data_IF_858800048485
#
_entry.id   IF_858800048485
#
_cell.length_a   1.000
_cell.length_b   1.000
_cell.length_c   1.000
_cell.angle_alpha   90.00
_cell.angle_beta   90.00
_cell.angle_gamma   90.00
#
_symmetry.space_group_name_H-M   'P 1'
#
loop_
_entity.id
_entity.type
_entity.pdbx_description
1 polymer ?
#
# COMPACT_ATOMS: atom_id res chain seq x y z
N UNK A 1 26.84 42.27 87.25
CA UNK A 1 25.87 41.44 86.65
C UNK A 1 26.06 41.05 85.87
N UNK A 2 26.06 39.28 85.28
CA UNK A 2 26.63 38.79 83.94
C UNK A 2 25.72 39.22 83.29
N UNK A 3 26.24 39.59 81.79
CA UNK A 3 26.01 39.22 80.77
C UNK A 3 26.92 37.76 80.11
N UNK A 4 26.43 36.87 79.77
CA UNK A 4 26.96 36.38 78.62
C UNK A 4 26.34 35.52 77.98
N UNK A 5 25.83 35.65 76.60
CA UNK A 5 25.53 35.54 75.37
C UNK A 5 26.65 34.48 74.34
N UNK A 6 26.01 33.16 74.02
CA UNK A 6 26.71 32.44 73.33
C UNK A 6 26.36 31.42 72.44
N UNK A 7 25.58 31.83 71.45
CA UNK A 7 24.95 30.95 70.32
C UNK A 7 25.72 30.07 69.80
N UNK A 8 25.46 28.82 69.93
CA UNK A 8 26.31 27.79 68.80
C UNK A 8 24.94 28.11 67.97
N UNK A 9 25.47 28.32 66.06
CA UNK A 9 25.13 28.06 65.11
C UNK A 9 26.54 27.55 64.11
N UNK A 10 26.20 25.80 64.08
CA UNK A 10 26.78 25.38 63.17
C UNK A 10 26.83 25.87 61.91
N UNK A 11 27.88 26.70 61.21
CA UNK A 11 27.80 26.83 59.70
C UNK A 11 28.67 25.42 58.94
N UNK A 12 27.99 24.64 58.27
CA UNK A 12 28.99 23.33 57.46
C UNK A 12 28.30 24.45 56.43
N UNK A 13 29.38 24.65 55.43
CA UNK A 13 29.58 25.17 53.88
C UNK A 13 28.95 24.00 53.28
N UNK A 14 27.74 23.49 53.19
CA UNK A 14 27.27 22.54 51.56
C UNK A 14 27.70 23.90 50.59
N UNK A 15 29.25 22.63 49.94
CA UNK A 15 29.67 22.87 49.24
C UNK A 15 28.74 22.01 48.35
N UNK A 16 28.09 22.48 47.91
CA UNK A 16 27.06 22.33 46.29
C UNK A 16 28.39 22.25 45.07
N UNK A 17 28.73 22.01 44.83
CA UNK A 17 30.02 21.62 43.43
C UNK A 17 28.50 21.41 42.80
N UNK A 18 27.94 22.74 41.70
CA UNK A 18 26.94 22.74 41.12
C UNK A 18 27.72 22.04 39.83
N UNK A 19 27.21 20.47 39.46
CA UNK A 19 27.49 20.53 37.95
C UNK A 19 27.12 21.09 36.69
N UNK A 20 28.58 21.86 35.92
CA UNK A 20 28.16 22.51 34.89
C UNK A 20 26.94 21.93 33.78
N UNK A 21 26.40 22.64 33.61
CA UNK A 21 25.80 22.26 32.37
C UNK A 21 25.90 22.67 30.96
N UNK A 22 25.90 21.63 30.57
CA UNK A 22 26.24 22.01 28.98
C UNK A 22 25.08 21.89 27.95
N UNK A 23 24.35 22.63 27.50
CA UNK A 23 23.51 22.80 26.41
C UNK A 23 24.03 21.93 25.18
N UNK A 24 23.32 20.68 24.79
CA UNK A 24 23.23 20.06 23.24
C UNK A 24 21.86 19.83 22.39
N UNK A 25 22.32 20.37 21.12
CA UNK A 25 21.79 20.20 20.33
C UNK A 25 21.44 18.94 20.04
N UNK A 26 20.18 18.47 18.33
CA UNK A 26 19.55 17.10 18.44
C UNK A 26 20.55 15.93 18.40
N UNK A 27 21.94 16.50 18.20
CA UNK A 27 22.76 15.26 17.23
C UNK A 27 24.13 15.65 18.27
N UNK A 28 23.83 16.12 19.44
CA UNK A 28 24.93 15.80 20.81
C UNK A 28 25.73 17.21 20.93
N UNK A 29 25.71 18.45 19.84
CA UNK A 29 26.91 19.07 19.61
C UNK A 29 26.45 20.23 21.01
N UNK A 30 27.22 20.86 21.55
CA UNK A 30 27.25 22.27 22.40
C UNK A 30 27.03 22.93 21.50
N UNK A 31 25.83 23.91 22.29
CA UNK A 31 25.07 24.64 21.25
C UNK A 31 24.32 25.67 22.85
N UNK A 32 23.57 26.90 22.32
CA UNK A 32 23.51 28.13 22.83
C UNK A 32 21.86 27.50 23.62
N UNK A 33 21.53 27.53 24.86
CA UNK A 33 20.32 27.24 25.68
C UNK A 33 19.03 27.07 24.64
N UNK A 34 18.90 28.96 23.87
CA UNK A 34 17.92 29.10 22.87
C UNK A 34 17.74 27.48 21.74
N UNK A 35 18.69 27.12 21.53
CA UNK A 35 18.86 26.07 20.33
C UNK A 35 19.20 24.87 20.78
N UNK A 36 18.87 24.49 21.79
CA UNK A 36 19.21 23.35 22.89
C UNK A 36 17.63 22.11 23.18
N UNK A 37 18.29 21.44 22.56
CA UNK A 37 17.19 20.04 22.84
C UNK A 37 17.81 19.56 23.97
N UNK A 38 18.68 19.36 24.51
CA UNK A 38 18.98 19.05 25.81
C UNK A 38 20.03 19.38 26.82
N UNK A 39 20.34 19.02 27.87
CA UNK A 39 20.96 19.76 28.75
C UNK A 39 22.05 18.54 29.35
N UNK A 40 23.68 18.19 29.46
CA UNK A 40 24.54 17.01 29.53
C UNK A 40 25.11 17.54 30.96
N UNK A 41 25.07 16.84 32.00
CA UNK A 41 25.84 16.94 32.75
C UNK A 41 26.83 15.54 32.73
N UNK A 42 28.08 15.75 33.36
CA UNK A 42 29.26 14.86 33.21
C UNK A 42 29.91 14.88 34.78
N UNK A 43 30.27 14.24 35.27
CA UNK A 43 30.58 13.50 36.42
C UNK A 43 32.13 12.66 36.34
N UNK A 44 33.10 12.81 36.80
CA UNK A 44 34.43 12.36 36.71
C UNK A 44 34.16 10.77 37.94
N UNK A 45 34.35 9.66 37.26
CA UNK A 45 34.48 8.93 38.47
C UNK A 45 35.46 7.60 38.30
N UNK A 46 36.66 7.86 38.73
CA UNK A 46 37.90 7.32 38.61
C UNK A 46 38.76 7.68 37.15
N UNK A 47 38.60 6.32 36.25
CA UNK A 47 39.29 6.27 34.85
C UNK A 47 37.71 6.24 33.98
N UNK A 48 36.40 7.15 34.39
CA UNK A 48 35.62 7.11 33.25
C UNK A 48 34.88 8.46 33.49
N UNK A 49 33.94 8.73 32.83
CA UNK A 49 32.85 9.83 32.87
C UNK A 49 31.88 9.03 33.00
N UNK A 50 31.13 9.69 34.02
CA UNK A 50 29.33 9.03 34.15
C UNK A 50 28.73 9.92 33.31
N UNK A 51 27.48 10.28 31.97
CA UNK A 51 27.07 11.25 31.26
C UNK A 51 25.69 11.06 31.18
N UNK A 52 25.15 11.98 31.62
CA UNK A 52 23.50 11.84 31.68
C UNK A 52 23.31 13.28 31.09
N UNK A 53 22.54 12.81 30.05
CA UNK A 53 21.88 14.10 29.30
C UNK A 53 20.28 14.20 29.80
N UNK A 54 19.67 15.16 29.41
CA UNK A 54 18.46 15.43 30.33
C UNK A 54 17.31 16.36 29.03
N UNK A 55 16.37 16.34 29.12
CA UNK A 55 15.27 16.65 28.49
C UNK A 55 15.28 18.34 29.10
N UNK A 56 14.96 19.46 28.28
CA UNK A 56 14.71 20.98 28.83
C UNK A 56 13.72 21.20 30.13
N UNK A 57 13.36 19.85 30.36
CA UNK A 57 11.94 19.59 31.25
C UNK A 57 12.73 18.68 33.05
N UNK A 58 13.68 18.21 32.41
CA UNK A 58 14.77 18.17 33.57
C UNK A 58 14.51 16.41 33.93
N UNK A 59 13.70 15.73 32.51
CA UNK A 59 13.29 14.40 32.56
C UNK A 59 14.68 13.80 31.76
N UNK A 60 15.32 12.58 32.60
CA UNK A 60 16.41 11.54 32.28
C UNK A 60 15.89 11.48 30.61
N UNK A 61 16.98 11.53 29.76
CA UNK A 61 17.20 11.27 28.37
C UNK A 61 18.24 10.17 28.02
N UNK A 62 19.46 10.44 28.27
CA UNK A 62 20.32 9.65 28.80
C UNK A 62 21.26 9.57 29.82
N UNK A 63 21.47 7.79 30.40
CA UNK A 63 22.34 7.50 31.12
C UNK A 63 23.51 6.70 30.51
N UNK A 64 24.83 6.95 30.69
CA UNK A 64 25.72 6.28 30.21
C UNK A 64 26.92 6.33 30.62
N UNK A 65 28.11 5.82 30.75
CA UNK A 65 29.63 5.86 30.85
C UNK A 65 30.71 5.73 29.71
N UNK A 66 31.65 6.70 29.59
CA UNK A 66 32.52 7.18 28.57
C UNK A 66 34.14 6.80 28.84
N UNK A 67 34.87 6.35 27.90
CA UNK A 67 36.32 6.73 28.37
C UNK A 67 37.17 8.38 28.25
N UNK A 68 36.09 8.75 27.48
CA UNK A 68 36.50 10.33 27.18
C UNK A 68 35.32 11.41 27.39
N UNK A 69 35.82 12.80 27.87
CA UNK A 69 34.74 13.44 27.83
C UNK A 69 33.87 14.19 26.56
N UNK A 70 34.92 14.03 25.24
CA UNK A 70 34.62 14.56 23.99
C UNK A 70 33.95 12.84 23.18
N UNK A 71 33.36 12.26 23.45
CA UNK A 71 32.64 11.10 22.58
C UNK A 71 31.32 12.02 21.73
N UNK A 72 31.80 11.11 20.51
CA UNK A 72 30.91 11.58 19.07
C UNK A 72 29.61 10.66 19.28
N UNK A 73 29.96 9.00 19.50
CA UNK A 73 28.97 7.77 19.09
C UNK A 73 28.92 7.09 20.11
N UNK A 74 28.05 6.16 20.26
CA UNK A 74 27.31 5.07 20.82
C UNK A 74 28.94 3.72 21.67
N UNK A 75 29.34 3.79 20.36
CA UNK A 75 30.38 2.82 20.10
C UNK A 75 31.76 3.27 20.96
N UNK A 76 31.81 4.60 21.54
CA UNK A 76 32.61 4.97 22.73
C UNK A 76 32.18 5.11 24.12
N UNK A 77 30.75 4.24 24.35
CA UNK A 77 30.07 4.21 25.22
C UNK A 77 30.97 2.86 25.88
N UNK A 78 31.35 3.03 27.53
CA UNK A 78 31.95 1.52 28.26
C UNK A 78 30.76 0.99 29.57
N UNK A 79 30.09 -0.18 29.45
CA UNK A 79 29.15 -1.30 30.78
C UNK A 79 28.18 -0.48 29.66
N UNK A 80 27.13 -0.26 30.42
CA UNK A 80 26.09 -0.38 30.55
C UNK A 80 25.48 0.77 30.08
N UNK A 81 24.36 1.28 29.35
CA UNK A 81 23.71 2.62 28.61
C UNK A 81 22.33 2.61 28.35
N UNK A 82 21.84 3.74 28.71
CA UNK A 82 20.33 3.71 28.21
C UNK A 82 20.03 5.09 27.49
N UNK A 83 19.01 4.94 26.80
CA UNK A 83 18.14 6.34 26.46
C UNK A 83 16.64 6.28 26.40
N UNK A 84 16.08 7.49 26.44
CA UNK A 84 14.61 7.58 26.81
C UNK A 84 13.39 8.05 26.03
N UNK A 85 12.81 8.38 25.63
CA UNK A 85 11.59 9.15 25.28
C UNK A 85 11.59 10.19 25.91
N UNK A 86 10.77 11.50 25.86
CA UNK A 86 10.41 12.79 26.44
C UNK A 86 9.05 11.67 27.55
N UNK A 87 8.13 10.78 27.33
CA UNK A 87 7.57 9.88 28.40
C UNK A 87 8.04 9.10 28.77
N UNK A 88 9.26 8.82 29.24
CA UNK A 88 9.84 7.88 29.71
C UNK A 88 10.98 6.93 29.43
N UNK A 89 9.91 6.26 28.43
CA UNK A 89 9.71 4.79 28.08
C UNK A 89 11.50 4.73 27.15
N UNK A 90 12.18 3.48 27.39
CA UNK A 90 13.20 3.57 26.81
C UNK A 90 12.98 3.43 25.35
N UNK A 91 14.08 4.35 24.65
CA UNK A 91 13.99 4.54 23.65
C UNK A 91 15.85 3.40 22.78
N UNK A 92 16.78 3.35 23.71
CA UNK A 92 17.47 2.56 23.33
C UNK A 92 18.23 2.09 24.86
N UNK A 93 18.59 0.82 25.09
CA UNK A 93 19.78 0.04 25.70
C UNK A 93 20.50 -0.87 25.49
N UNK A 94 21.80 -0.48 25.80
CA UNK A 94 22.81 -1.52 25.70
C UNK A 94 23.77 -1.58 26.47
N UNK A 95 24.89 -2.47 25.91
CA UNK A 95 26.11 -2.57 26.95
C UNK A 95 27.16 -2.65 26.21
N UNK A 96 28.28 -2.38 26.70
CA UNK A 96 29.81 -2.74 25.73
C UNK A 96 30.91 -3.52 26.96
N UNK A 97 30.74 -4.67 26.49
CA UNK A 97 31.75 -5.67 27.16
C UNK A 97 32.62 -6.40 26.98
N UNK A 98 34.19 -5.79 27.05
CA UNK A 98 35.19 -6.46 27.12
C UNK A 98 35.04 -6.63 25.24
N UNK A 99 35.18 -5.20 24.67
CA UNK A 99 35.39 -5.00 23.61
C UNK A 99 33.89 -5.54 22.44
N UNK A 100 32.92 -6.21 23.42
CA UNK A 100 31.58 -6.64 22.42
C UNK A 100 30.38 -5.31 23.29
N UNK A 101 30.15 -5.40 21.95
CA UNK A 101 28.76 -3.72 21.76
C UNK A 101 27.84 -4.22 21.53
N UNK A 102 26.62 -4.66 22.14
CA UNK A 102 25.11 -5.20 22.20
C UNK A 102 23.76 -3.52 22.72
N UNK A 103 23.06 -3.20 21.66
CA UNK A 103 22.21 -2.56 22.31
C UNK A 103 20.56 -2.86 21.39
N UNK A 104 19.72 -2.77 21.65
CA UNK A 104 18.03 -2.21 20.87
C UNK A 104 17.86 -1.47 21.24
N UNK A 105 17.14 -0.78 19.52
CA UNK A 105 16.40 0.68 19.71
C UNK A 105 15.20 0.08 19.40
N UNK A 106 14.22 0.93 20.13
CA UNK A 106 12.56 0.66 20.42
C UNK A 106 11.84 1.89 19.51
N UNK A 107 11.04 1.59 18.53
CA UNK A 107 9.80 3.12 18.47
C UNK A 107 9.08 3.09 20.25
N UNK A 108 8.62 4.30 19.69
CA UNK A 108 7.13 5.28 20.38
C UNK A 108 6.53 4.29 21.29
N UNK A 109 6.07 2.85 20.78
CA UNK A 109 5.01 2.26 20.73
C UNK A 109 5.71 0.58 22.03
N UNK A 110 7.32 0.72 22.22
CA UNK A 110 7.99 -0.26 22.70
C UNK A 110 8.08 -1.49 22.25
N UNK A 111 8.03 -0.93 20.55
CA UNK A 111 8.36 -2.38 19.40
C UNK A 111 10.05 -1.77 19.69
N UNK A 112 10.94 -3.38 19.50
CA UNK A 112 12.29 -3.71 18.74
C UNK A 112 12.08 -2.99 17.61
N UNK A 113 12.92 -2.04 16.86
CA UNK A 113 13.35 -1.40 15.84
C UNK A 113 14.52 -2.24 15.23
N UNK A 114 15.49 -1.76 16.18
CA UNK A 114 16.67 -1.79 15.64
C UNK A 114 17.07 -3.25 17.28
N UNK A 115 17.86 -4.39 16.83
CA UNK A 115 19.14 -4.87 17.58
C UNK A 115 20.70 -5.17 16.44
N UNK A 116 21.52 -4.41 17.67
CA UNK A 116 22.68 -4.19 17.22
C UNK A 116 23.52 -5.35 18.26
N UNK A 117 24.80 -5.94 17.78
CA UNK A 117 25.91 -6.88 18.20
C UNK A 117 26.76 -6.65 17.18
N UNK A 118 27.94 -6.25 18.11
CA UNK A 118 29.49 -6.08 17.26
C UNK A 118 30.80 -6.89 18.51
N UNK A 119 31.68 -8.06 18.23
CA UNK A 119 32.48 -8.47 18.28
C UNK A 119 33.50 -8.33 17.26
N UNK A 120 34.58 -7.22 17.86
CA UNK A 120 35.64 -7.05 17.12
C UNK A 120 35.12 -6.54 15.81
N UNK A 121 35.54 -6.88 14.45
CA UNK A 121 35.06 -6.43 13.23
C UNK A 121 33.85 -6.99 12.74
N UNK A 122 33.04 -8.11 13.00
CA UNK A 122 31.88 -8.49 12.91
C UNK A 122 30.97 -7.76 13.50
N UNK A 123 30.08 -7.22 12.80
CA UNK A 123 28.72 -6.83 12.97
C UNK A 123 27.24 -8.33 12.98
N UNK A 124 26.31 -7.90 13.37
CA UNK A 124 25.36 -8.75 13.48
C UNK A 124 24.36 -7.42 13.55
N UNK A 125 23.12 -7.51 13.06
CA UNK A 125 21.79 -5.95 13.21
C UNK A 125 20.44 -6.90 12.48
N UNK A 126 19.63 -6.48 13.13
CA UNK A 126 17.99 -7.15 13.06
C UNK A 126 17.87 -5.71 13.16
N UNK A 127 16.79 -5.54 11.76
CA UNK A 127 16.35 -4.43 11.40
C UNK A 127 14.54 -4.74 11.11
N UNK A 128 13.88 -4.09 12.13
CA UNK A 128 12.00 -4.35 12.32
C UNK A 128 11.45 -3.16 11.64
N UNK A 129 10.57 -3.49 10.49
CA UNK A 129 10.24 -2.65 9.93
C UNK A 129 8.57 -2.67 9.79
N UNK A 130 7.77 -1.70 10.96
CA UNK A 130 6.58 -2.46 10.77
C UNK A 130 5.54 -1.68 10.07
N UNK A 131 4.68 -2.30 9.06
CA UNK A 131 3.85 -2.05 8.24
C UNK A 131 2.76 -0.62 9.05
N UNK A 132 2.33 -0.23 9.86
CA UNK A 132 1.82 0.69 10.60
C UNK A 132 2.00 2.12 10.59
N UNK A 133 3.94 1.91 10.43
CA UNK A 133 5.00 2.83 10.01
C UNK A 133 5.08 3.37 8.29
N UNK A 134 4.12 2.48 7.69
CA UNK A 134 4.39 2.36 5.85
C UNK A 134 3.04 3.99 6.12
N UNK A 135 4.08 4.92 4.85
CA UNK A 135 3.24 6.21 4.55
C UNK A 135 2.57 6.18 3.44
N UNK A 136 2.16 4.57 2.87
CA UNK A 136 1.01 4.38 2.36
C UNK A 136 -0.19 4.12 2.86
N UNK A 137 -1.01 5.46 3.15
CA UNK A 137 -2.41 5.34 3.64
C UNK A 137 -2.74 4.09 2.69
N UNK A 138 -3.92 2.80 3.05
CA UNK A 138 -4.98 2.08 2.71
C UNK A 138 -4.23 0.46 2.24
N UNK A 139 -2.71 0.22 2.29
CA UNK A 139 -1.94 -0.94 1.70
C UNK A 139 -1.87 -1.92 2.83
N UNK A 140 -2.36 -2.90 3.15
CA UNK A 140 -2.22 -3.96 4.16
C UNK A 140 -0.80 -4.57 3.83
N UNK A 141 0.32 -3.98 3.79
CA UNK A 141 1.35 -4.49 3.91
C UNK A 141 2.01 -5.27 5.13
N UNK A 142 2.83 -6.42 5.09
CA UNK A 142 3.14 -7.11 5.75
C UNK A 142 4.50 -6.42 6.77
N UNK A 143 4.44 -6.83 7.93
CA UNK A 143 6.05 -6.74 8.79
C UNK A 143 6.98 -7.22 7.86
N UNK A 144 7.89 -6.39 8.22
CA UNK A 144 9.54 -7.35 7.82
C UNK A 144 10.40 -7.13 8.83
N UNK A 145 11.01 -8.03 8.65
CA UNK A 145 12.74 -8.22 9.67
C UNK A 145 13.82 -8.35 8.73
N UNK A 146 14.49 -7.53 8.81
CA UNK A 146 15.94 -8.28 8.19
C UNK A 146 17.03 -8.54 9.11
N UNK A 147 17.90 -9.43 8.69
CA UNK A 147 18.80 -9.84 9.72
C UNK A 147 20.43 -9.47 8.98
N UNK A 148 21.28 -9.37 9.47
CA UNK A 148 22.67 -8.40 8.08
C UNK A 148 23.71 -9.33 9.36
N UNK A 149 24.78 -9.94 8.57
CA UNK A 149 25.74 -9.72 9.33
C UNK A 149 27.06 -8.85 8.35
N UNK A 150 28.00 -8.52 8.81
CA UNK A 150 28.92 -7.77 8.52
C UNK A 150 28.30 -6.84 7.00
N UNK A 151 27.22 -5.98 7.15
CA UNK A 151 26.52 -5.73 6.42
C UNK A 151 25.65 -6.07 4.82
N UNK A 152 25.87 -7.37 4.96
CA UNK A 152 25.25 -8.33 4.33
C UNK A 152 23.91 -8.61 4.44
N UNK A 153 22.84 -8.83 4.01
CA UNK A 153 21.42 -9.52 4.43
C UNK A 153 21.81 -10.73 4.36
N UNK A 154 21.40 -11.27 4.84
CA UNK A 154 21.58 -13.04 5.27
C UNK A 154 19.78 -13.70 5.48
N UNK A 155 18.93 -12.71 5.74
CA UNK A 155 17.65 -13.55 6.03
C UNK A 155 16.39 -12.32 6.01
N UNK A 156 15.52 -12.32 5.48
CA UNK A 156 14.53 -11.65 5.51
C UNK A 156 13.34 -12.16 5.86
N UNK A 157 12.56 -12.02 6.72
CA UNK A 157 10.74 -12.34 7.26
C UNK A 157 9.69 -11.06 6.74
N UNK A 158 9.11 -11.48 5.94
CA UNK A 158 7.74 -11.25 5.93
C UNK A 158 6.55 -11.55 6.70
N UNK A 159 5.96 -11.19 7.91
CA UNK A 159 4.96 -11.67 8.98
C UNK A 159 3.91 -10.63 8.87
N UNK A 160 2.72 -11.11 9.31
CA UNK A 160 1.48 -10.33 10.00
C UNK A 160 1.99 -9.68 11.83
N UNK A 161 1.14 -10.40 12.71
CA UNK A 161 2.01 -9.78 13.79
C UNK A 161 2.75 -10.66 14.84
N UNK A 162 3.08 -12.31 14.24
CA UNK A 162 3.61 -12.66 15.18
C UNK A 162 4.58 -13.97 14.50
N UNK A 163 5.58 -13.70 14.71
CA UNK A 163 7.05 -14.63 13.73
C UNK A 163 6.73 -15.99 13.64
N UNK A 164 5.75 -16.45 14.66
CA UNK A 164 5.63 -17.81 14.51
C UNK A 164 4.51 -18.21 14.29
N UNK A 165 4.04 -17.63 13.20
CA UNK A 165 2.38 -17.51 12.76
C UNK A 165 3.34 -17.66 11.14
N UNK A 166 2.11 -17.70 10.26
CA UNK A 166 2.21 -17.19 8.49
C UNK A 166 3.68 -16.46 8.68
N UNK A 167 4.17 -16.57 7.76
CA UNK A 167 5.24 -15.96 7.28
C UNK A 167 5.77 -16.56 6.39
N UNK A 168 6.78 -15.70 5.37
CA UNK A 168 7.68 -15.76 3.90
C UNK A 168 9.01 -15.44 4.90
N UNK A 169 9.89 -16.81 5.09
CA UNK A 169 11.26 -16.70 5.16
C UNK A 169 12.09 -16.57 4.04
N UNK A 170 13.36 -15.38 3.77
CA UNK A 170 13.96 -15.69 2.59
C UNK A 170 15.66 -15.90 3.31
N UNK A 171 16.12 -16.87 2.41
CA UNK A 171 17.55 -16.94 3.22
C UNK A 171 18.29 -16.45 1.91
N UNK A 172 19.42 -15.51 2.29
CA UNK A 172 20.02 -14.97 0.91
C UNK A 172 21.68 -15.82 0.79
N UNK A 173 22.07 -16.22 -0.20
CA UNK A 173 23.16 -16.84 0.03
C UNK A 173 24.20 -16.09 -1.07
N UNK A 174 23.63 -15.29 -2.10
CA UNK A 174 24.47 -14.23 -2.55
C UNK A 174 23.08 -13.39 -3.03
N UNK A 175 23.63 -12.42 -4.02
CA UNK A 175 22.44 -11.19 -4.51
C UNK A 175 21.22 -12.20 -5.56
N UNK A 176 21.91 -13.11 -5.95
CA UNK A 176 21.09 -13.58 -7.28
C UNK A 176 20.28 -15.20 -6.61
N UNK A 177 20.71 -15.57 -5.51
CA UNK A 177 20.57 -16.93 -5.27
C UNK A 177 19.45 -16.46 -3.37
N UNK A 178 18.13 -17.09 -3.91
CA UNK A 178 17.41 -17.20 -2.24
C UNK A 178 16.79 -18.21 -2.45
N UNK A 179 16.72 -19.04 -1.26
CA UNK A 179 15.75 -19.96 -0.69
C UNK A 179 14.99 -19.35 0.13
N UNK A 180 13.60 -19.76 -0.37
CA UNK A 180 12.06 -18.88 -0.09
C UNK A 180 11.48 -20.06 1.03
N UNK A 181 11.12 -19.49 2.34
CA UNK A 181 10.41 -21.24 3.10
C UNK A 181 9.32 -20.60 3.07
N UNK A 182 7.99 -21.28 3.47
CA UNK A 182 6.56 -20.87 3.62
C UNK A 182 6.20 -21.26 5.08
N UNK A 183 5.52 -20.68 6.00
CA UNK A 183 4.24 -21.23 6.69
C UNK A 183 3.09 -20.49 7.04
N UNK A 184 2.56 -22.02 7.36
CA UNK A 184 1.09 -21.99 7.30
C UNK A 184 1.30 -20.45 9.06
N UNK A 185 -0.84 -20.82 9.02
CA UNK A 185 -1.47 -20.00 10.51
C UNK A 185 -1.02 -20.58 11.36
N UNK A 186 -0.31 -21.89 11.40
CA UNK A 186 0.34 -22.46 12.94
C UNK A 186 1.47 -22.06 12.91
N UNK A 187 2.37 -21.77 12.17
CA UNK A 187 3.87 -21.71 11.99
C UNK A 187 4.36 -22.99 11.03
N UNK A 188 3.53 -23.54 10.67
CA UNK A 188 4.18 -25.16 9.81
C UNK A 188 4.90 -24.95 8.60
N UNK A 189 5.71 -25.00 8.63
CA UNK A 189 6.32 -25.10 7.24
C UNK A 189 5.92 -25.96 6.13
N UNK A 190 5.22 -25.26 4.76
CA UNK A 190 4.39 -26.21 3.77
C UNK A 190 5.21 -26.12 2.47
N UNK A 191 5.75 -24.75 2.32
CA UNK A 191 6.57 -24.74 0.90
C UNK A 191 8.22 -24.19 1.25
N UNK A 192 8.82 -24.41 0.37
CA UNK A 192 10.11 -24.31 -0.07
C UNK A 192 10.62 -23.81 -1.56
N UNK A 193 11.63 -23.30 -2.14
CA UNK A 193 11.78 -23.05 -3.52
C UNK A 193 12.74 -22.27 -3.45
N UNK A 194 13.72 -22.33 -4.41
CA UNK A 194 15.13 -22.05 -4.50
C UNK A 194 14.66 -20.69 -5.63
N UNK A 195 15.62 -19.66 -6.01
CA UNK A 195 15.28 -18.68 -7.27
C UNK A 195 16.56 -18.66 -7.34
N UNK A 196 17.40 -18.68 -8.88
CA UNK A 196 18.52 -18.57 -8.80
C UNK A 196 18.56 -17.60 -10.15
N UNK A 197 18.68 -16.54 -10.26
CA UNK A 197 18.65 -15.38 -11.08
C UNK A 197 17.34 -15.16 -11.28
N UNK A 198 17.53 -15.66 -13.32
CA UNK A 198 16.55 -16.06 -14.12
C UNK A 198 15.88 -17.06 -14.49
N UNK A 199 16.62 -18.87 -14.01
CA UNK A 199 16.37 -19.57 -14.56
C UNK A 199 15.19 -20.75 -13.46
N UNK A 200 14.29 -21.19 -14.15
CA UNK A 200 13.32 -22.02 -13.56
C UNK A 200 13.94 -23.02 -12.19
N UNK A 201 13.53 -23.06 -10.80
CA UNK A 201 13.49 -24.12 -10.12
C UNK A 201 12.47 -24.57 -9.55
N UNK A 202 12.20 -26.13 -9.28
CA UNK A 202 11.23 -26.61 -8.73
C UNK A 202 11.00 -26.66 -7.50
N UNK A 203 10.30 -26.61 -6.85
CA UNK A 203 9.79 -26.53 -5.83
C UNK A 203 8.49 -25.90 -5.13
N UNK A 204 7.92 -25.66 -3.85
CA UNK A 204 6.70 -25.15 -3.77
C UNK A 204 6.46 -23.87 -3.40
N UNK A 205 5.78 -23.34 -4.36
CA UNK A 205 5.83 -21.57 -3.75
C UNK A 205 4.22 -21.64 -2.94
N UNK A 206 4.24 -20.23 -2.10
CA UNK A 206 2.72 -20.27 -1.42
C UNK A 206 2.19 -18.59 -1.45
N UNK A 207 1.05 -18.31 -2.15
CA UNK A 207 0.50 -17.34 -1.49
C UNK A 207 -0.37 -16.90 -0.58
N UNK A 208 -0.36 -15.82 -0.08
CA UNK A 208 -1.28 -15.73 1.23
C UNK A 208 -1.97 -14.31 1.08
N UNK A 209 -3.45 -14.58 1.21
CA UNK A 209 -4.10 -13.58 1.67
C UNK A 209 -3.29 -12.31 2.65
N UNK A 210 -3.67 -10.95 2.67
CA UNK A 210 -2.80 -10.23 3.38
C UNK A 210 -4.62 -9.72 4.25
N UNK A 211 -3.86 -9.89 5.71
CA UNK A 211 -4.44 -9.05 7.08
C UNK A 211 -6.32 -9.36 6.94
N UNK A 212 -6.24 -11.18 7.93
CA UNK A 212 -5.17 -11.71 8.25
C UNK A 212 -4.60 -12.56 7.38
N UNK A 213 -3.27 -12.44 7.12
CA UNK A 213 -2.68 -13.48 6.53
C UNK A 213 -2.86 -15.37 6.84
N UNK A 214 -3.21 -15.74 5.65
CA UNK A 214 -3.72 -16.71 5.16
C UNK A 214 -3.54 -17.73 4.02
N UNK A 215 -3.03 -18.75 4.20
CA UNK A 215 -2.93 -19.34 2.69
C UNK A 215 -3.95 -18.99 1.54
N UNK A 216 -3.67 -18.74 0.61
CA UNK A 216 -4.36 -18.33 -0.87
C UNK A 216 -4.29 -19.67 -1.59
N UNK A 217 -2.75 -19.73 -2.22
CA UNK A 217 -2.71 -20.84 -3.04
C UNK A 217 -1.28 -21.33 -2.66
N UNK A 218 -1.08 -22.72 -3.15
CA UNK A 218 0.13 -23.57 -2.85
C UNK A 218 -0.17 -24.22 -4.21
N UNK A 219 1.21 -23.78 -4.79
CA UNK A 219 1.48 -24.17 -6.06
C UNK A 219 2.67 -25.33 -6.15
N UNK A 220 3.34 -26.13 -6.91
CA UNK A 220 4.20 -26.94 -6.86
C UNK A 220 4.80 -26.83 -8.47
N UNK A 221 5.83 -26.55 -8.28
CA UNK A 221 6.23 -26.60 -9.61
C UNK A 221 7.63 -27.36 -10.28
N UNK A 222 7.74 -28.05 -11.48
CA UNK A 222 9.40 -28.45 -11.75
C UNK A 222 10.43 -28.22 -12.25
N UNK A 223 11.43 -28.38 -12.48
CA UNK A 223 12.89 -28.45 -12.44
C UNK A 223 12.99 -27.17 -14.13
N UNK A 224 11.42 -27.13 -15.26
CA UNK A 224 11.67 -26.43 -15.90
C UNK A 224 10.80 -25.31 -16.12
N UNK A 225 10.21 -25.31 -14.65
CA UNK A 225 9.36 -24.21 -14.74
C UNK A 225 8.17 -24.15 -14.89
N UNK A 226 7.14 -25.37 -14.80
CA UNK A 226 5.82 -26.02 -15.44
C UNK A 226 5.35 -26.31 -13.93
N UNK A 227 3.97 -25.82 -13.52
CA UNK A 227 3.58 -25.71 -12.80
C UNK A 227 2.96 -27.22 -13.13
N UNK A 228 2.59 -28.28 -11.64
CA UNK A 228 2.52 -29.62 -11.78
C UNK A 228 1.44 -30.24 -10.90
N UNK A 229 0.66 -29.11 -9.65
CA UNK A 229 0.24 -28.99 -8.97
C UNK A 229 -0.16 -27.47 -8.49
N UNK A 230 -1.17 -27.34 -8.54
CA UNK A 230 -1.90 -25.80 -7.91
C UNK A 230 -3.06 -25.95 -7.35
N UNK A 231 -3.37 -25.76 -6.13
CA UNK A 231 -4.31 -25.35 -5.35
C UNK A 231 -4.74 -24.03 -4.66
N UNK A 232 -6.08 -23.63 -5.52
CA UNK A 232 -6.10 -22.25 -4.42
C UNK A 232 -7.61 -22.29 -3.53
N UNK A 233 -7.36 -21.55 -2.40
CA UNK A 233 -8.58 -21.88 -1.38
C UNK A 233 -8.94 -20.20 -0.47
N UNK A 234 -10.24 -20.73 0.01
CA UNK A 234 -11.00 -19.60 -0.17
C UNK A 234 -10.31 -19.18 1.31
N UNK A 235 -10.42 -17.87 2.29
CA UNK A 235 -10.33 -17.14 3.43
C UNK A 235 -10.46 -18.27 4.71
N UNK A 236 -11.71 -19.37 4.47
CA UNK A 236 -11.87 -20.44 5.56
C UNK A 236 -10.87 -21.44 5.35
N UNK A 237 -9.93 -21.56 4.62
CA UNK A 237 -8.76 -22.72 4.68
C UNK A 237 -9.56 -23.67 3.42
N UNK A 238 -10.71 -23.78 2.72
CA UNK A 238 -11.54 -24.72 2.11
C UNK A 238 -11.02 -24.02 0.85
N UNK A 239 -10.91 -25.79 0.29
CA UNK A 239 -9.65 -25.49 -1.09
C UNK A 239 -11.14 -25.31 -2.28
N UNK A 240 -10.69 -24.16 -2.56
CA UNK A 240 -11.57 -23.53 -3.74
C UNK A 240 -11.34 -24.37 -5.32
N UNK A 241 -9.86 -24.41 -5.74
CA UNK A 241 -9.73 -24.70 -6.61
C UNK A 241 -8.56 -25.62 -7.00
N UNK A 242 -8.19 -26.89 -8.06
CA UNK A 242 -7.27 -27.45 -7.86
C UNK A 242 -7.13 -28.23 -9.42
N UNK A 243 -5.90 -27.60 -9.78
CA UNK A 243 -5.74 -27.54 -11.21
C UNK A 243 -4.54 -29.30 -10.75
N UNK A 244 -4.42 -30.23 -11.99
CA UNK A 244 -3.95 -31.42 -12.08
C UNK A 244 -3.02 -31.86 -13.23
N UNK A 245 -1.74 -32.12 -13.68
CA UNK A 245 -1.65 -31.89 -15.04
C UNK A 245 -0.45 -31.62 -15.65
N UNK A 246 0.44 -31.89 -16.61
CA UNK A 246 1.70 -30.99 -17.35
C UNK A 246 1.76 -30.28 -17.79
N UNK A 247 0.76 -29.20 -17.74
CA UNK A 247 0.81 -27.85 -18.42
C UNK A 247 -0.36 -27.99 -19.98
N UNK A 248 0.15 -29.33 -20.67
CA UNK A 248 -0.60 -29.26 -22.18
C UNK A 248 -2.07 -30.05 -22.28
N UNK A 249 -2.27 -30.82 -21.26
CA UNK A 249 -3.54 -31.37 -21.51
C UNK A 249 -4.19 -31.36 -19.63
N UNK A 250 -4.83 -30.63 -19.32
CA UNK A 250 -4.37 -29.84 -17.31
C UNK A 250 -6.32 -30.05 -17.15
N UNK A 251 -6.63 -30.48 -16.01
CA UNK A 251 -7.91 -29.85 -15.68
C UNK A 251 -7.72 -29.31 -14.50
N UNK A 252 -8.41 -28.66 -14.15
CA UNK A 252 -8.93 -27.64 -12.65
C UNK A 252 -10.51 -28.11 -12.56
N UNK A 253 -10.54 -28.08 -11.38
CA UNK A 253 -11.76 -28.96 -10.76
C UNK A 253 -12.12 -27.62 -9.40
N UNK A 254 -13.15 -27.04 -9.51
CA UNK A 254 -13.73 -25.64 -8.84
C UNK A 254 -15.00 -26.63 -7.99
N UNK A 255 -14.82 -26.18 -6.58
CA UNK A 255 -15.19 -26.26 -5.28
C UNK A 255 -15.99 -25.23 -4.73
N UNK A 256 -16.92 -25.23 -4.41
CA UNK A 256 -17.72 -24.19 -3.27
C UNK A 256 -17.10 -23.97 -1.98
N UNK A 257 -17.47 -23.00 -1.22
CA UNK A 257 -16.89 -23.15 0.13
C UNK A 257 -17.92 -24.00 0.98
N UNK A 258 -18.48 -24.79 0.73
CA UNK A 258 -18.66 -26.46 1.52
C UNK A 258 -17.76 -27.41 0.98
N UNK A 259 -16.85 -27.39 0.18
CA UNK A 259 -16.17 -28.59 -0.37
C UNK A 259 -17.28 -29.22 -1.59
N UNK A 260 -17.98 -28.37 -2.28
CA UNK A 260 -18.86 -29.83 -2.76
C UNK A 260 -18.41 -29.23 -4.31
N UNK A 261 -18.07 -29.92 -5.41
CA UNK A 261 -17.55 -29.99 -7.00
C UNK A 261 -18.36 -28.79 -7.04
N UNK A 262 -18.22 -28.13 -7.56
CA UNK A 262 -18.92 -26.86 -8.73
C UNK A 262 -18.92 -27.23 -10.22
N UNK A 263 -17.76 -27.10 -10.35
CA UNK A 263 -17.37 -27.18 -12.22
C UNK A 263 -15.65 -28.15 -12.22
N UNK A 264 -15.67 -28.64 -13.48
CA UNK A 264 -14.47 -28.01 -14.13
C UNK A 264 -14.01 -27.84 -15.46
N UNK A 265 -12.90 -27.43 -15.76
CA UNK A 265 -12.16 -26.53 -16.73
C UNK A 265 -11.37 -27.42 -17.55
N UNK A 266 -11.35 -28.08 -18.28
CA UNK A 266 -10.30 -28.93 -19.44
C UNK A 266 -9.66 -28.08 -20.04
N UNK A 267 -7.90 -28.33 -20.54
CA UNK A 267 -7.12 -27.19 -21.42
C UNK A 267 -6.39 -28.65 -22.48
N UNK A 268 -6.33 -27.63 -23.47
CA UNK A 268 -5.86 -28.41 -24.20
C UNK A 268 -4.74 -27.64 -25.02
N UNK A 269 -3.76 -28.40 -25.06
CA UNK A 269 -2.27 -27.52 -25.71
C UNK A 269 -2.04 -26.31 -24.66
N UNK A 270 -2.51 -26.26 -23.41
CA UNK A 270 -2.25 -24.89 -23.07
C UNK A 270 -3.30 -23.81 -22.23
N UNK A 271 -4.35 -24.25 -23.14
CA UNK A 271 -5.27 -23.33 -23.61
C UNK A 271 -6.77 -23.24 -22.96
N UNK A 272 -7.55 -22.70 -22.47
CA UNK A 272 -8.95 -23.28 -21.58
C UNK A 272 -10.06 -23.48 -22.85
N UNK A 273 -10.40 -24.55 -22.81
CA UNK A 273 -10.89 -25.52 -23.84
C UNK A 273 -12.67 -25.73 -23.83
N UNK A 274 -13.02 -26.39 -22.64
CA UNK A 274 -14.23 -26.61 -22.07
C UNK A 274 -14.47 -26.94 -20.56
N UNK A 275 -15.80 -26.23 -20.43
CA UNK A 275 -16.05 -26.36 -19.07
C UNK A 275 -16.32 -24.71 -18.37
N UNK A 276 -16.09 -24.92 -17.31
CA UNK A 276 -16.64 -23.69 -16.40
C UNK A 276 -15.61 -23.20 -15.31
N UNK A 277 -14.70 -21.91 -15.76
CA UNK A 277 -13.80 -21.49 -14.61
C UNK A 277 -14.40 -20.51 -13.62
N UNK A 278 -13.93 -20.36 -12.31
CA UNK A 278 -13.90 -19.20 -11.22
C UNK A 278 -12.45 -18.87 -11.09
N UNK A 279 -12.98 -17.74 -10.42
CA UNK A 279 -11.76 -16.88 -9.64
C UNK A 279 -12.27 -16.07 -8.86
N UNK A 280 -11.73 -16.18 -8.10
CA UNK A 280 -11.18 -15.63 -6.28
C UNK A 280 -10.76 -13.60 -6.33
N UNK A 281 -11.21 -12.56 -5.72
CA UNK A 281 -10.81 -11.63 -5.91
C UNK A 281 -9.67 -12.04 -4.34
N UNK A 282 -8.94 -10.36 -4.30
CA UNK A 282 -7.92 -10.13 -3.34
C UNK A 282 -8.43 -10.83 -2.30
N UNK A 283 -9.56 -10.96 -1.52
CA UNK A 283 -10.56 -10.82 -0.64
C UNK A 283 -10.89 -12.36 -0.32
N UNK A 284 -10.96 -12.99 -1.19
CA UNK A 284 -11.00 -14.17 -1.20
C UNK A 284 -12.54 -14.79 -1.39
N UNK A 285 -13.19 -13.56 -2.45
CA UNK A 285 -14.48 -13.58 -2.86
C UNK A 285 -15.04 -14.09 -4.08
N UNK A 286 -15.68 -14.50 -4.85
CA UNK A 286 -15.96 -15.28 -6.27
C UNK A 286 -15.89 -13.50 -7.14
N UNK A 287 -15.43 -13.65 -7.52
CA UNK A 287 -14.85 -12.46 -8.99
C UNK A 287 -15.62 -12.72 -10.00
N UNK A 288 -15.20 -13.39 -10.55
CA UNK A 288 -15.73 -14.21 -11.74
C UNK A 288 -16.15 -15.86 -11.97
N UNK A 289 -17.10 -15.53 -13.45
CA UNK A 289 -17.12 -17.07 -13.79
C UNK A 289 -16.95 -17.12 -15.22
N UNK A 290 -16.39 -17.88 -15.82
CA UNK A 290 -16.34 -17.91 -17.51
C UNK A 290 -16.88 -19.15 -18.27
N UNK A 291 -17.48 -19.16 -18.85
CA UNK A 291 -17.99 -20.54 -19.96
C UNK A 291 -17.46 -21.09 -20.88
N UNK A 292 -16.31 -22.18 -20.81
CA UNK A 292 -15.46 -22.23 -22.33
C UNK A 292 -16.51 -23.41 -23.16
N UNK A 293 -16.49 -23.49 -24.51
CA UNK A 293 -16.83 -24.27 -25.32
C UNK A 293 -16.13 -24.25 -26.58
N UNK A 294 -15.07 -25.40 -26.62
CA UNK A 294 -14.32 -25.88 -27.84
C UNK A 294 -13.21 -24.74 -28.06
N UNK A 295 -12.66 -24.44 -26.90
CA UNK A 295 -11.96 -23.38 -27.32
C UNK A 295 -12.12 -21.60 -26.66
N UNK A 296 -13.04 -21.06 -26.99
CA UNK A 296 -13.79 -20.22 -26.47
C UNK A 296 -14.70 -19.55 -25.87
N UNK A 297 -14.77 -18.38 -25.31
CA UNK A 297 -15.64 -17.87 -24.18
C UNK A 297 -17.38 -18.31 -24.77
N UNK A 298 -17.77 -18.74 -24.73
CA UNK A 298 -19.72 -18.37 -24.38
C UNK A 298 -20.05 -17.44 -23.81
N UNK A 299 -19.87 -17.41 -22.65
CA UNK A 299 -20.25 -16.70 -21.35
C UNK A 299 -19.60 -16.44 -20.51
N UNK A 300 -19.50 -14.68 -19.88
CA UNK A 300 -18.87 -14.56 -18.73
C UNK A 300 -19.54 -13.58 -17.84
N UNK A 301 -19.43 -14.01 -16.42
CA UNK A 301 -20.18 -13.37 -15.30
C UNK A 301 -19.20 -12.75 -14.21
N UNK A 302 -19.18 -11.82 -13.73
CA UNK A 302 -18.53 -10.69 -12.99
C UNK A 302 -20.13 -10.50 -11.36
N UNK A 303 -19.18 -10.88 -10.11
CA UNK A 303 -19.47 -10.63 -9.33
C UNK A 303 -19.97 -9.45 -8.53
N UNK A 304 -20.72 -9.06 -8.09
CA UNK A 304 -20.43 -7.82 -6.62
C UNK A 304 -19.67 -9.05 -5.09
N UNK A 305 -19.16 -7.85 -4.37
CA UNK A 305 -18.61 -8.24 -3.43
C UNK A 305 -20.05 -8.93 -2.49
N UNK A 306 -20.73 -9.07 -2.42
CA UNK A 306 -22.30 -9.59 -2.19
C UNK A 306 -22.58 -10.93 -2.39
N UNK A 307 -22.06 -11.84 -3.55
CA UNK A 307 -22.03 -12.66 -4.69
C UNK A 307 -23.19 -13.07 -5.21
N UNK A 308 -24.17 -11.80 -5.73
CA UNK A 308 -25.07 -11.58 -6.83
C UNK A 308 -24.07 -11.04 -7.94
N UNK A 309 -24.94 -11.09 -9.40
CA UNK A 309 -24.20 -10.99 -10.72
C UNK A 309 -24.30 -9.01 -10.61
N UNK A 310 -23.32 -9.12 -10.85
CA UNK A 310 -22.98 -7.31 -11.49
C UNK A 310 -23.18 -7.57 -12.52
N UNK A 311 -22.29 -8.16 -13.40
CA UNK A 311 -22.38 -8.18 -14.88
C UNK A 311 -22.24 -9.52 -15.54
N UNK A 312 -22.93 -9.38 -16.68
CA UNK A 312 -23.43 -10.89 -17.73
C UNK A 312 -22.48 -10.17 -18.98
N UNK A 313 -21.19 -11.42 -19.77
CA UNK A 313 -21.12 -10.61 -20.58
C UNK A 313 -21.24 -11.96 -22.08
N UNK A 314 -21.91 -11.83 -22.86
CA UNK A 314 -22.80 -12.58 -23.75
C UNK A 314 -21.77 -12.62 -25.49
N UNK A 315 -21.10 -13.84 -26.10
CA UNK A 315 -20.26 -13.95 -26.89
C UNK A 315 -21.25 -14.56 -28.41
N UNK A 316 -20.93 -13.58 -29.16
CA UNK A 316 -21.06 -14.07 -30.86
C UNK A 316 -20.80 -15.63 -31.14
N UNK A 317 -20.77 -16.24 -32.17
CA UNK A 317 -20.56 -17.58 -32.94
C UNK A 317 -18.96 -16.73 -33.35
N UNK A 318 -18.66 -16.06 -33.58
CA UNK A 318 -17.25 -15.34 -34.18
C UNK A 318 -16.63 -14.96 -32.72
N UNK A 319 -17.15 -15.07 -31.36
CA UNK A 319 -16.26 -15.26 -30.41
C UNK A 319 -15.87 -13.46 -30.56
N UNK A 320 -16.79 -12.83 -30.96
CA UNK A 320 -16.40 -11.33 -30.34
C UNK A 320 -17.99 -10.64 -29.32
N UNK A 321 -18.00 -10.32 -28.64
CA UNK A 321 -19.09 -9.55 -27.61
C UNK A 321 -19.82 -8.86 -28.10
N UNK A 322 -21.28 -9.79 -28.19
CA UNK A 322 -22.35 -9.23 -28.65
C UNK A 322 -23.54 -8.13 -28.21
N UNK A 323 -22.95 -9.07 -26.47
CA UNK A 323 -24.38 -7.80 -25.38
C UNK A 323 -23.46 -7.92 -23.88
N UNK A 324 -23.32 -7.14 -23.18
CA UNK A 324 -23.25 -6.56 -21.81
C UNK A 324 -24.61 -6.72 -21.04
N UNK A 325 -24.98 -7.72 -20.37
CA UNK A 325 -26.11 -7.17 -19.26
C UNK A 325 -25.91 -6.64 -17.98
N UNK A 326 -26.25 -5.86 -17.65
CA UNK A 326 -25.77 -5.39 -15.81
C UNK A 326 -27.13 -5.61 -14.95
N UNK A 327 -26.37 -6.05 -13.50
CA UNK A 327 -27.47 -5.76 -12.83
C UNK A 327 -27.38 -4.81 -11.90
N UNK A 328 -28.56 -4.92 -10.69
CA UNK A 328 -27.95 -4.24 -9.80
C UNK A 328 -27.84 -4.95 -8.51
N UNK A 329 -27.46 -4.37 -7.40
CA UNK A 329 -26.81 -5.50 -6.04
C UNK A 329 -28.13 -6.20 -5.56
N UNK A 330 -29.56 -5.95 -6.13
CA UNK A 330 -30.60 -6.81 -5.73
C UNK A 330 -30.87 -7.29 -6.40
N UNK A 331 -30.60 -7.83 -8.30
CA UNK A 331 -30.70 -8.55 -8.79
C UNK A 331 -31.43 -8.26 -9.93
N UNK A 332 -32.21 -7.16 -10.44
CA UNK A 332 -33.00 -6.44 -10.91
C UNK A 332 -31.52 -6.31 -12.46
N UNK A 333 -32.41 -6.04 -13.51
CA UNK A 333 -31.10 -5.24 -14.92
C UNK A 333 -31.57 -4.04 -14.39
N UNK A 334 -30.24 -3.58 -14.49
CA UNK A 334 -29.57 -2.20 -14.41
C UNK A 334 -29.80 -1.69 -15.69
N UNK A 335 -29.47 -2.15 -16.99
CA UNK A 335 -28.95 -1.97 -17.95
C UNK A 335 -28.19 -2.72 -18.96
N UNK A 336 -28.42 -2.97 -20.63
CA UNK A 336 -27.59 -3.48 -21.42
C UNK A 336 -26.97 -2.60 -22.74
N UNK A 337 -25.75 -3.06 -23.01
CA UNK A 337 -25.06 -2.77 -24.17
C UNK A 337 -24.75 -3.90 -25.16
N UNK A 338 -25.18 -3.11 -26.25
CA UNK A 338 -25.16 -4.19 -27.37
C UNK A 338 -24.19 -3.47 -28.35
N UNK A 339 -23.17 -4.66 -29.09
CA UNK A 339 -22.24 -4.47 -29.95
C UNK A 339 -22.66 -4.97 -31.04
N UNK A 340 -21.85 -4.04 -32.18
CA UNK A 340 -21.72 -4.39 -33.89
C UNK A 340 -20.66 -4.03 -34.27
N UNK A 341 -20.18 -5.27 -34.93
CA UNK A 341 -18.70 -5.20 -35.30
C UNK A 341 -17.47 -5.36 -34.57
N UNK A 342 -17.70 -5.51 -33.43
CA UNK A 342 -16.69 -5.16 -32.13
C UNK A 342 -16.68 -3.60 -31.66
N UNK A 343 -17.80 -3.25 -32.34
CA UNK A 343 -17.80 -1.63 -31.16
C UNK A 343 -19.15 -1.50 -30.33
N UNK A 344 -18.86 -0.87 -29.48
CA UNK A 344 -20.25 -0.27 -28.51
C UNK A 344 -21.25 0.24 -29.44
N UNK A 345 -22.66 -0.25 -29.24
CA UNK A 345 -23.50 0.38 -30.83
C UNK A 345 -25.16 0.80 -29.99
N UNK A 346 -25.58 -0.26 -28.97
CA UNK A 346 -26.42 0.49 -27.93
C UNK A 346 -26.56 0.28 -26.87
N UNK A 347 -26.81 1.25 -25.68
CA UNK A 347 -26.94 0.92 -24.25
C UNK A 347 -26.01 1.42 -23.85
N UNK A 348 -26.07 0.89 -22.25
CA UNK A 348 -25.04 1.72 -21.33
C UNK A 348 -23.43 0.96 -20.84
N UNK A 349 -22.00 1.62 -21.21
CA UNK A 349 -21.39 0.74 -20.67
C UNK A 349 -21.11 1.58 -19.57
N UNK A 350 -20.68 0.81 -18.16
CA UNK A 350 -20.68 0.79 -16.97
C UNK A 350 -19.37 0.71 -16.60
N UNK A 351 -18.68 1.86 -16.18
CA UNK A 351 -17.21 1.62 -15.38
C UNK A 351 -17.01 0.50 -14.21
N UNK A 352 -17.37 1.05 -13.25
CA UNK A 352 -17.32 0.12 -12.13
C UNK A 352 -18.60 0.09 -11.11
N UNK A 353 -19.49 -1.48 -11.61
CA UNK A 353 -20.73 -1.18 -10.45
C UNK A 353 -20.45 -0.93 -9.56
N UNK A 354 -19.38 -1.66 -8.87
CA UNK A 354 -19.27 -2.19 -7.74
C UNK A 354 -18.91 -0.42 -6.71
N UNK A 355 -18.41 0.38 -7.34
CA UNK A 355 -17.56 1.63 -7.05
C UNK A 355 -19.17 2.36 -6.85
N UNK A 356 -19.58 2.88 -8.04
CA UNK A 356 -20.88 3.95 -8.35
C UNK A 356 -21.50 3.14 -10.02
N UNK A 357 -22.30 4.87 -9.81
CA UNK A 357 -22.77 4.38 -11.33
C UNK A 357 -22.56 5.57 -12.33
N UNK A 358 -21.40 5.31 -12.79
CA UNK A 358 -20.90 6.02 -13.69
C UNK A 358 -20.99 5.04 -14.73
N UNK A 359 -20.91 5.87 -15.87
CA UNK A 359 -21.74 5.48 -17.12
C UNK A 359 -21.29 6.06 -18.57
N UNK A 360 -21.27 5.39 -19.90
CA UNK A 360 -21.33 5.92 -21.29
C UNK A 360 -23.04 5.30 -21.40
N UNK A 361 -23.95 6.23 -22.50
CA UNK A 361 -24.87 5.65 -23.40
C UNK A 361 -24.28 6.10 -24.44
N UNK A 362 -24.52 4.89 -25.29
CA UNK A 362 -24.11 4.93 -26.73
C UNK A 362 -25.99 4.76 -27.87
N UNK A 363 -25.89 5.17 -28.66
CA UNK A 363 -26.83 5.30 -29.50
C UNK A 363 -26.44 5.39 -30.84
N UNK A 364 -26.95 4.13 -31.86
CA UNK A 364 -25.99 3.70 -33.15
C UNK A 364 -24.68 3.82 -33.70
N UNK A 365 -23.79 3.22 -32.16
CA UNK A 365 -22.39 3.12 -32.60
C UNK A 365 -22.37 4.85 -32.04
N UNK A 366 -22.98 5.91 -31.71
CA UNK A 366 -22.02 6.85 -31.04
C UNK A 366 -22.50 6.95 -30.00
N UNK A 367 -21.47 7.33 -29.07
CA UNK A 367 -21.86 8.17 -27.69
C UNK A 367 -23.02 9.58 -27.52
N UNK A 368 -23.93 9.26 -26.82
CA UNK A 368 -24.79 10.27 -26.66
C UNK A 368 -24.81 10.86 -25.26
N UNK A 369 -24.08 10.25 -24.41
CA UNK A 369 -24.28 10.86 -22.71
C UNK A 369 -22.99 10.23 -21.68
N UNK A 370 -22.68 10.82 -21.27
CA UNK A 370 -21.56 10.19 -20.14
C UNK A 370 -21.81 11.19 -18.38
N UNK A 371 -21.82 10.29 -17.80
CA UNK A 371 -21.59 10.37 -15.99
C UNK A 371 -20.37 9.63 -15.60
N UNK A 372 -19.81 10.59 -14.57
CA UNK A 372 -19.03 10.45 -14.06
C UNK A 372 -19.25 10.43 -12.65
N UNK A 373 -18.88 9.41 -11.73
CA UNK A 373 -19.40 9.59 -10.13
C UNK A 373 -17.97 9.50 -9.22
N UNK A 374 -17.59 9.82 -8.34
CA UNK A 374 -16.54 9.95 -7.92
C UNK A 374 -16.73 8.85 -6.70
N UNK A 375 -15.65 8.40 -5.86
CA UNK A 375 -15.61 7.63 -4.73
C UNK A 375 -16.56 8.42 -3.63
N UNK A 376 -16.81 9.41 -3.56
CA UNK A 376 -17.40 9.82 -2.25
C UNK A 376 -19.20 10.27 -2.78
N UNK A 377 -19.40 9.81 -4.16
CA UNK A 377 -20.68 9.52 -4.45
C UNK A 377 -20.98 11.29 -5.33
N UNK A 378 -20.01 11.82 -5.15
CA UNK A 378 -20.53 12.80 -6.04
C UNK A 378 -20.19 12.84 -7.47
N UNK A 379 -21.23 13.61 -8.40
CA UNK A 379 -21.01 13.64 -9.56
C UNK A 379 -20.13 14.82 -9.87
N UNK A 380 -18.81 14.31 -10.94
CA UNK A 380 -18.06 15.27 -10.84
C UNK A 380 -17.94 15.87 -12.79
N UNK A 381 -18.71 14.80 -13.44
CA UNK A 381 -18.41 15.14 -15.11
C UNK A 381 -20.12 14.90 -15.64
N UNK A 382 -20.85 15.25 -16.18
CA UNK A 382 -21.86 15.11 -17.10
C UNK A 382 -21.60 15.42 -18.46
N UNK A 383 -21.99 14.69 -19.63
CA UNK A 383 -22.02 15.32 -20.90
C UNK A 383 -23.37 14.46 -21.25
N UNK A 384 -23.75 15.30 -22.85
CA UNK A 384 -25.01 14.98 -23.48
C UNK A 384 -25.08 15.47 -24.54
N UNK A 385 -25.73 15.10 -25.86
CA UNK A 385 -25.28 15.28 -27.22
C UNK A 385 -27.06 15.84 -27.07
N UNK A 386 -27.16 16.83 -27.50
CA UNK A 386 -28.67 18.03 -27.44
C UNK A 386 -28.81 17.03 -28.66
N UNK A 387 -30.75 17.90 -29.03
CA UNK A 387 -31.53 17.08 -30.11
C UNK A 387 -31.23 18.17 -31.50
N UNK A 388 -30.37 19.07 -31.11
CA UNK A 388 -29.34 19.88 -32.34
C UNK A 388 -27.95 19.60 -32.69
N UNK A 389 -27.50 18.75 -31.89
CA UNK A 389 -26.33 17.76 -32.53
C UNK A 389 -25.27 18.35 -31.50
N UNK A 390 -25.49 19.38 -30.65
CA UNK A 390 -24.52 20.13 -29.67
C UNK A 390 -24.16 19.20 -28.41
N UNK A 391 -23.00 19.23 -28.25
CA UNK A 391 -22.41 18.32 -26.88
C UNK A 391 -22.81 19.21 -26.14
N UNK A 392 -23.52 19.35 -24.83
CA UNK A 392 -23.50 20.30 -23.46
C UNK A 392 -22.76 19.63 -22.29
N UNK A 393 -22.06 19.85 -21.65
CA UNK A 393 -21.03 19.30 -20.44
C UNK A 393 -21.03 19.97 -19.39
N UNK A 394 -21.32 19.17 -17.98
CA UNK A 394 -21.54 19.97 -16.74
C UNK A 394 -19.76 19.60 -15.80
N UNK A 395 -19.29 20.36 -15.51
CA UNK A 395 -18.18 20.09 -14.37
C UNK A 395 -18.72 20.34 -12.90
N UNK A 396 -18.09 19.38 -12.21
CA UNK A 396 -18.47 19.68 -10.76
C UNK A 396 -17.26 19.51 -9.45
N UNK A 397 -17.33 20.91 -8.51
CA UNK A 397 -16.22 20.65 -8.01
C UNK A 397 -16.62 19.76 -6.77
N UNK A 398 -15.23 19.85 -5.53
CA UNK A 398 -15.14 18.11 -4.81
C UNK A 398 -16.77 18.30 -3.88
N UNK A 399 -16.89 19.55 -4.12
CA UNK A 399 -18.58 19.90 -2.67
C UNK A 399 -19.76 19.23 -3.82
N UNK A 400 -19.55 18.71 -5.27
CA UNK A 400 -20.62 18.83 -5.91
C UNK A 400 -21.24 19.75 -6.30
N UNK A 401 -20.81 20.96 -6.03
CA UNK A 401 -21.52 22.24 -7.26
C UNK A 401 -20.74 22.70 -8.21
N UNK A 402 -21.39 23.01 -9.28
CA UNK A 402 -21.06 23.26 -10.64
C UNK A 402 -19.92 24.03 -10.60
N UNK A 403 -18.54 23.83 -11.25
CA UNK A 403 -17.84 24.24 -11.71
C UNK A 403 -17.69 25.32 -12.87
N UNK A 404 -18.22 24.52 -13.89
CA UNK A 404 -18.34 24.79 -15.26
C UNK A 404 -19.60 24.13 -16.14
N UNK A 405 -19.90 24.97 -17.36
CA UNK A 405 -20.61 24.56 -18.76
C UNK A 405 -20.45 24.70 -19.24
N UNK A 406 -20.09 23.85 -20.42
CA UNK A 406 -19.34 24.43 -21.90
C UNK A 406 -20.32 23.53 -22.67
N UNK A 407 -20.52 24.17 -23.75
CA UNK A 407 -21.84 23.51 -25.38
C UNK A 407 -20.51 23.97 -26.78
N UNK A 408 -20.13 22.38 -26.86
CA UNK A 408 -19.58 22.37 -28.37
C UNK A 408 -20.40 22.20 -29.18
N UNK A 409 -20.34 22.79 -30.29
CA UNK A 409 -20.85 23.35 -31.32
C UNK A 409 -20.10 23.02 -32.23
N UNK A 410 -20.05 21.47 -33.85
CA UNK A 410 -19.25 21.90 -34.71
C UNK A 410 -19.91 22.58 -35.85
N UNK A 411 -19.11 23.05 -36.26
CA UNK A 411 -19.84 24.31 -37.83
C UNK A 411 -18.71 23.65 -38.84
N UNK A 412 -19.69 23.64 -39.66
CA UNK A 412 -18.76 23.49 -41.35
C UNK A 412 -18.25 24.84 -41.93
N UNK A 413 -16.84 24.71 -41.96
CA UNK A 413 -16.08 25.97 -42.74
C UNK A 413 -16.15 25.83 -43.82
N UNK A 414 -16.66 27.19 -44.87
CA UNK A 414 -17.11 27.08 -46.31
C UNK A 414 -15.84 27.33 -46.86
N UNK A 415 -15.05 27.37 -46.47
CA UNK A 415 -13.96 27.75 -46.29
C UNK A 415 -12.22 26.52 -46.90
N UNK A 416 -12.90 25.69 -45.90
CA UNK A 416 -11.90 24.41 -45.30
C UNK A 416 -12.82 23.01 -45.49
N UNK A 417 -12.06 22.05 -45.34
CA UNK A 417 -12.34 20.86 -44.85
C UNK A 417 -12.63 20.17 -43.42
N UNK A 418 -12.04 21.14 -42.79
CA UNK A 418 -11.98 21.21 -41.74
C UNK A 418 -13.46 21.72 -41.33
N UNK A 419 -14.04 21.13 -39.59
CA UNK A 419 -14.95 21.67 -38.95
C UNK A 419 -14.52 22.72 -38.00
N UNK A 420 -14.88 23.81 -37.71
CA UNK A 420 -14.28 24.79 -36.93
C UNK A 420 -15.64 24.23 -35.22
N UNK A 421 -14.76 23.94 -34.61
CA UNK A 421 -14.67 23.86 -33.08
C UNK A 421 -15.38 25.11 -32.42
N UNK A 422 -16.62 25.26 -31.56
CA UNK A 422 -16.67 26.20 -31.22
C UNK A 422 -17.36 25.97 -29.70
N UNK A 423 -16.69 26.81 -28.62
CA UNK A 423 -16.85 26.03 -27.49
C UNK A 423 -17.38 27.18 -26.51
N UNK A 424 -18.62 27.20 -26.53
CA UNK A 424 -19.48 28.16 -25.66
C UNK A 424 -19.31 28.10 -23.87
N UNK A 425 -18.78 28.64 -22.94
CA UNK A 425 -18.31 28.50 -21.79
C UNK A 425 -19.07 29.34 -20.52
N UNK A 426 -19.41 29.05 -19.49
CA UNK A 426 -19.75 29.75 -18.08
C UNK A 426 -18.58 29.29 -16.84
N UNK A 427 -18.39 29.83 -16.14
CA UNK A 427 -17.62 29.17 -14.95
C UNK A 427 -18.43 29.52 -13.93
N UNK A 428 -18.34 29.30 -12.81
CA UNK A 428 -19.20 29.31 -11.56
C UNK A 428 -18.16 28.70 -10.40
N UNK A 429 -18.34 29.91 -9.35
CA UNK A 429 -17.60 29.81 -7.86
C UNK A 429 -18.68 29.83 -6.94
N UNK A 430 -18.99 28.98 -5.91
CA UNK A 430 -20.23 29.05 -4.70
C UNK A 430 -21.48 29.44 -5.10
N UNK A 431 -21.72 28.55 -6.67
CA UNK A 431 -22.79 28.44 -7.31
C UNK A 431 -23.19 30.04 -8.37
N UNK A 432 -22.15 30.62 -8.18
CA UNK A 432 -22.05 31.75 -9.33
C UNK A 432 -21.57 32.42 -10.30
N UNK A 433 -22.17 32.93 -11.26
CA UNK A 433 -21.18 32.93 -12.60
C UNK A 433 -20.33 33.79 -12.08
N UNK A 434 -18.71 33.81 -12.44
CA UNK A 434 -18.38 34.65 -12.40
C UNK A 434 -17.05 34.50 -14.00
N UNK A 435 -17.19 34.06 -14.60
CA UNK A 435 -16.61 34.65 -16.25
C UNK A 435 -17.38 33.53 -16.99
N UNK A 436 -17.57 33.79 -18.46
CA UNK A 436 -18.00 33.26 -19.16
C UNK A 436 -17.56 33.91 -20.42
N UNK A 437 -17.29 33.05 -21.69
CA UNK A 437 -16.73 33.25 -23.42
C UNK A 437 -17.01 32.23 -24.42
N UNK A 438 -16.63 32.24 -25.35
CA UNK A 438 -16.27 31.62 -26.43
C UNK A 438 -14.97 31.12 -27.33
N UNK A 439 -14.88 29.84 -27.24
CA UNK A 439 -13.39 29.45 -27.73
C UNK A 439 -13.84 29.16 -29.56
N UNK A 440 -12.95 29.77 -30.03
CA UNK A 440 -13.05 28.61 -31.36
C UNK A 440 -11.71 28.55 -32.22
N UNK A 441 -11.46 27.12 -32.19
CA UNK A 441 -10.15 26.38 -32.84
C UNK A 441 -9.08 26.94 -31.96
N UNK A 442 -9.26 26.73 -30.69
CA UNK A 442 -8.11 26.61 -29.39
C UNK A 442 -7.95 27.84 -28.83
N UNK A 443 -8.74 29.11 -29.78
CA UNK A 443 -8.37 30.46 -29.49
C UNK A 443 -9.66 31.28 -28.63
N UNK A 444 -9.42 31.74 -27.65
CA UNK A 444 -10.66 32.27 -26.66
C UNK A 444 -11.01 34.00 -27.98
N UNK A 445 -12.25 33.28 -28.50
CA UNK A 445 -12.85 34.59 -29.25
C UNK A 445 -13.17 35.54 -28.18
N UNK A 446 -13.88 35.19 -27.55
CA UNK A 446 -14.75 36.45 -26.47
C UNK A 446 -15.03 36.20 -25.40
N UNK A 447 -14.51 36.94 -24.21
CA UNK A 447 -14.96 36.81 -22.92
C UNK A 447 -13.29 36.46 -22.13
N UNK A 448 -13.70 35.95 -20.85
CA UNK A 448 -12.84 35.90 -20.19
C UNK A 448 -12.94 34.12 -19.25
N UNK A 449 -11.55 33.61 -18.76
CA UNK A 449 -11.47 32.07 -18.23
C UNK A 449 -10.09 32.92 -17.65
N UNK A 450 -10.93 32.31 -16.11
CA UNK A 450 -9.78 32.32 -14.82
C UNK A 450 -9.44 30.56 -14.96
N UNK A 451 -7.98 30.43 -15.00
CA UNK A 451 -7.21 29.36 -15.04
C UNK A 451 -6.69 29.43 -13.88
N UNK A 452 -6.72 27.98 -12.91
CA UNK A 452 -5.85 27.76 -11.71
C UNK A 452 -5.07 27.42 -12.57
N UNK A 453 -3.76 28.01 -11.57
CA UNK A 453 -2.63 27.69 -12.05
C UNK A 453 -2.22 26.53 -10.79
N UNK A 454 -1.47 25.40 -11.13
CA UNK A 454 -1.05 24.27 -10.40
C UNK A 454 -0.34 25.04 -9.24
N UNK A 455 0.17 26.13 -9.40
CA UNK A 455 1.37 26.73 -8.45
C UNK A 455 0.51 27.99 -7.20
N UNK A 456 -0.82 27.63 -7.28
CA UNK A 456 -1.57 28.73 -6.41
C UNK A 456 -2.48 28.11 -5.09
N UNK A 457 -2.23 26.80 -5.10
CA UNK A 457 -2.32 25.32 -3.98
C UNK A 457 -1.47 25.65 -3.15
N UNK A 458 -0.62 26.33 -3.38
CA UNK A 458 0.59 26.41 -1.60
C UNK A 458 1.13 27.34 -1.41
N UNK A 459 0.04 28.58 -1.70
CA UNK A 459 0.07 29.94 -0.90
C UNK A 459 -0.57 29.85 0.30
#
# INVERSE_FOLDING_TARGET
MKKLLLLFLSIIPLCFWAQEKIYIDGVGNPTTKEKAKFYRIISQQADRYHIKDFFLDGKLQMDAYATKKDFRSIEEFVGKFSFYFEDGKIEIQGEEKNGTLSYKVYDPKGRINTYYHKEGENTYIETYNYADNAYVKGKKEFNVVYYQENAKVKKRIQYEEDLKKARIESYYEDEDNVLLKYYDEKGKLIGSRAVKGSEAQAGIEVEYYHAPTQVKAITQWDAKGNIIDDKVYYRSGKLFSHRKGDGKDTTITFYDAKGKKMSELTYKQGEPYQGIAYSLDNEGLLEEKTIYKFGYIEQSFSYYKNGNIKQRTDYSIHHEIDKITYYNKNKTIKGELLFKDGVCYNGYLYNDLEENDSYILYKDGEFVEIKQIDENNVLRYYKEKQKNGQMKAEIYNEKGEKSYIYTITRAKNDNSEEEDLIIDFVQYENGKEINKGIIKNKILQQGSIKIKNKWDDNM
#
